data_IF_742926798304
#
_entry.id   IF_742926798304
#
_cell.length_a   1.000
_cell.length_b   1.000
_cell.length_c   1.000
_cell.angle_alpha   90.00
_cell.angle_beta   90.00
_cell.angle_gamma   90.00
#
_symmetry.space_group_name_H-M   'P 1'
#
loop_
_entity.id
_entity.type
_entity.pdbx_description
1 polymer ?
#
# COMPACT_ATOMS: atom_id res chain seq x y z
N UNK A 1 -3.61 5.39 3.00
CA UNK A 1 -2.52 4.97 2.59
C UNK A 1 -2.96 5.48 0.91
N UNK A 2 -1.80 6.46 0.50
CA UNK A 2 -1.68 7.28 -0.62
C UNK A 2 -0.51 6.03 -1.21
N UNK A 3 -1.26 5.45 -2.75
CA UNK A 3 -0.14 4.52 -3.80
C UNK A 3 -0.69 4.55 -4.83
N UNK A 4 0.28 3.68 -5.48
CA UNK A 4 -0.35 4.13 -6.72
C UNK A 4 0.40 2.80 -7.49
N UNK A 5 -0.44 1.87 -8.59
CA UNK A 5 0.89 1.02 -9.38
C UNK A 5 0.72 -0.21 -8.38
N UNK A 6 1.84 -0.88 -8.66
CA UNK A 6 2.75 -2.00 -8.01
C UNK A 6 4.26 -0.91 -7.25
N UNK A 7 4.78 -1.33 -8.34
CA UNK A 7 5.87 -0.27 -8.26
C UNK A 7 5.91 1.47 -8.36
N UNK A 8 4.80 1.81 -8.52
CA UNK A 8 4.38 3.63 -8.80
C UNK A 8 3.86 3.84 -10.12
N UNK A 9 3.07 5.01 -10.27
CA UNK A 9 2.78 5.88 -11.36
C UNK A 9 3.08 6.09 -12.83
N UNK A 10 4.36 4.89 -12.52
CA UNK A 10 5.47 4.78 -13.79
C UNK A 10 4.63 3.90 -14.59
N UNK A 11 4.17 2.15 -13.73
CA UNK A 11 3.75 1.61 -14.79
C UNK A 11 2.44 1.77 -15.19
N UNK A 12 1.52 2.92 -15.24
CA UNK A 12 0.85 3.28 -16.45
C UNK A 12 1.25 3.97 -17.00
N UNK A 13 2.43 4.83 -16.99
CA UNK A 13 2.83 5.52 -17.84
C UNK A 13 3.67 5.04 -19.44
N UNK A 14 4.37 3.50 -18.70
CA UNK A 14 4.97 2.37 -19.79
C UNK A 14 3.78 1.56 -20.19
N UNK A 15 2.46 1.26 -19.88
CA UNK A 15 1.94 0.92 -20.36
C UNK A 15 0.98 1.22 -21.26
N UNK A 16 1.24 2.81 -21.69
CA UNK A 16 0.48 3.83 -21.81
C UNK A 16 -0.53 4.00 -21.78
N UNK A 17 -0.90 4.06 -20.82
CA UNK A 17 -2.17 3.91 -20.02
C UNK A 17 -2.66 5.57 -19.12
N UNK A 18 -3.72 6.16 -19.53
CA UNK A 18 -3.75 7.49 -18.75
C UNK A 18 -3.88 6.93 -16.97
N UNK A 19 -3.54 7.51 -16.33
CA UNK A 19 -3.28 7.49 -14.68
C UNK A 19 -4.38 8.17 -14.41
N UNK A 20 -5.18 6.93 -13.48
CA UNK A 20 -5.97 7.18 -13.05
C UNK A 20 -6.42 8.21 -12.03
N UNK A 21 -7.48 8.68 -11.26
CA UNK A 21 -7.90 9.66 -10.56
C UNK A 21 -7.52 9.33 -8.67
N UNK A 22 -7.66 8.00 -8.74
CA UNK A 22 -7.84 7.53 -7.16
C UNK A 22 -5.75 7.54 -7.55
N UNK A 23 -4.95 7.80 -8.10
CA UNK A 23 -3.24 7.85 -7.87
C UNK A 23 -3.31 9.02 -7.52
N UNK A 24 -4.09 10.18 -7.64
CA UNK A 24 -3.44 11.39 -7.40
C UNK A 24 -4.31 12.02 -5.73
N UNK A 25 -3.15 12.49 -5.11
CA UNK A 25 -3.61 13.26 -3.47
C UNK A 25 -4.31 13.83 -3.93
N UNK A 26 -5.43 14.34 -3.59
CA UNK A 26 -6.70 15.39 -3.40
C UNK A 26 -5.97 16.46 -2.66
N UNK A 27 -5.06 16.96 -1.98
CA UNK A 27 -4.38 17.87 -1.43
C UNK A 27 -3.76 18.93 -2.34
N UNK A 28 -2.68 18.39 -2.84
CA UNK A 28 -1.45 18.51 -3.69
C UNK A 28 -1.68 18.26 -5.03
N UNK A 29 -2.39 17.35 -5.81
CA UNK A 29 -2.81 17.07 -6.82
C UNK A 29 -1.92 16.26 -8.13
N UNK A 30 -0.67 16.09 -7.05
CA UNK A 30 0.20 15.08 -7.25
C UNK A 30 -0.04 13.67 -7.64
N UNK A 31 0.44 13.01 -8.61
CA UNK A 31 0.27 11.27 -8.16
C UNK A 31 1.37 10.86 -6.64
N UNK A 32 1.00 9.47 -6.29
CA UNK A 32 1.46 8.62 -5.54
C UNK A 32 2.91 7.83 -6.31
N UNK A 33 3.83 8.32 -6.09
CA UNK A 33 5.19 8.03 -6.34
C UNK A 33 5.74 6.71 -5.55
N UNK A 34 5.07 5.87 -4.65
CA UNK A 34 4.94 4.48 -3.98
C UNK A 34 4.18 3.62 -4.53
N UNK A 35 4.67 2.41 -5.09
CA UNK A 35 3.61 1.07 -5.43
C UNK A 35 2.75 1.17 -3.68
N UNK A 36 1.73 0.44 -4.53
CA UNK A 36 0.76 -0.22 -3.32
C UNK A 36 1.45 -1.33 -2.76
N UNK A 37 2.34 -2.21 -3.40
CA UNK A 37 3.26 -3.33 -2.55
C UNK A 37 4.22 -2.84 -1.98
N UNK A 38 4.90 -1.71 -1.80
CA UNK A 38 5.71 -1.07 -0.79
C UNK A 38 4.74 -0.55 0.45
N UNK A 39 4.13 0.56 0.15
CA UNK A 39 2.87 1.41 1.15
C UNK A 39 2.60 -0.37 1.63
N UNK A 40 1.89 -1.59 1.32
CA UNK A 40 0.92 -2.18 2.22
C UNK A 40 2.08 -2.98 2.73
N UNK A 41 3.14 -3.00 2.66
CA UNK A 41 4.52 -4.07 3.36
C UNK A 41 4.88 -3.02 4.10
N UNK A 42 5.11 -2.23 4.00
CA UNK A 42 5.96 -1.01 5.99
C UNK A 42 4.64 -1.17 6.64
N UNK A 43 3.34 -1.11 6.15
CA UNK A 43 2.40 -1.14 7.28
C UNK A 43 1.54 -2.31 7.72
N UNK A 44 2.13 -3.14 6.80
CA UNK A 44 2.14 -4.83 7.49
C UNK A 44 3.45 -5.19 8.36
N UNK A 45 4.49 -4.39 7.76
CA UNK A 45 5.67 -4.66 8.77
C UNK A 45 5.20 -4.06 10.27
N UNK A 46 5.04 -2.61 10.18
CA UNK A 46 4.75 -2.10 11.37
C UNK A 46 3.88 -2.14 12.39
N UNK A 47 2.81 -3.55 11.66
CA UNK A 47 1.68 -4.07 12.64
C UNK A 47 1.81 -5.52 12.70
N UNK A 48 2.85 -6.29 12.31
CA UNK A 48 3.16 -7.87 12.03
C UNK A 48 3.27 -8.39 13.80
N UNK A 49 3.87 -7.38 14.52
CA UNK A 49 4.03 -7.93 15.56
C UNK A 49 3.10 -8.32 16.48
N UNK A 50 1.87 -7.31 16.94
CA UNK A 50 0.84 -7.01 17.77
C UNK A 50 0.17 -7.97 17.05
N UNK A 51 -0.38 -7.98 15.57
CA UNK A 51 -1.44 -9.22 15.00
C UNK A 51 -0.57 -10.56 15.39
N UNK A 52 0.42 -10.72 15.21
CA UNK A 52 1.23 -12.25 15.79
C UNK A 52 0.88 -12.98 17.00
N UNK A 53 1.25 -11.37 17.55
CA UNK A 53 0.68 -11.76 19.01
C UNK A 53 -0.54 -12.37 19.53
N UNK A 54 -1.28 -11.54 19.07
CA UNK A 54 -3.00 -11.71 19.08
C UNK A 54 -3.21 -13.21 18.28
N UNK A 55 -2.54 -13.07 17.38
CA UNK A 55 -3.18 -15.06 16.33
C UNK A 55 -1.88 -16.14 17.57
N UNK A 56 -1.00 -15.64 18.39
CA UNK A 56 -0.61 -16.49 18.94
C UNK A 56 -1.21 -17.02 20.31
N UNK A 57 -1.92 -15.70 21.29
CA UNK A 57 -3.22 -15.85 22.00
C UNK A 57 -3.93 -16.79 22.17
N UNK A 58 -4.77 -16.16 20.74
CA UNK A 58 -5.91 -16.76 20.08
C UNK A 58 -5.76 -18.49 19.74
N UNK A 59 -4.98 -18.98 19.65
CA UNK A 59 -4.01 -20.61 19.35
C UNK A 59 -4.05 -21.05 20.80
N UNK A 60 -3.65 -20.44 22.11
CA UNK A 60 -3.22 -20.64 23.41
C UNK A 60 -4.58 -20.67 24.01
N UNK A 61 -5.71 -19.90 23.55
CA UNK A 61 -7.20 -20.01 24.53
C UNK A 61 -8.04 -20.90 23.81
N UNK A 62 -7.66 -21.85 22.55
CA UNK A 62 -8.50 -22.74 21.79
C UNK A 62 -8.20 -24.32 22.92
#
# INVERSE_FOLDING_TARGET
IGCCGADGPMDYLHLYKPLPTECRDTVTGNAFFHGCVEELSWFLEARSGWLAGLALSLCMLH
#
